data_IF_401019217955
#
_entry.id   IF_401019217955
#
_cell.length_a   1.000
_cell.length_b   1.000
_cell.length_c   1.000
_cell.angle_alpha   90.00
_cell.angle_beta   90.00
_cell.angle_gamma   90.00
#
_symmetry.space_group_name_H-M   'P 1'
#
loop_
_entity.id
_entity.type
_entity.pdbx_description
1 polymer ?
#
# COMPACT_ATOMS: atom_id res chain seq x y z
N UNK A 1 25.60 -18.50 -41.35
CA UNK A 1 25.43 -16.68 -40.87
C UNK A 1 24.80 -17.28 -39.68
N UNK A 2 25.24 -17.40 -38.31
CA UNK A 2 24.14 -17.39 -37.25
C UNK A 2 24.11 -16.10 -36.53
N UNK A 3 22.57 -15.43 -36.64
CA UNK A 3 22.43 -14.75 -36.10
C UNK A 3 22.37 -14.79 -34.39
N UNK A 4 22.99 -14.05 -33.90
CA UNK A 4 23.33 -13.92 -32.20
C UNK A 4 21.66 -13.20 -31.53
N UNK A 5 20.85 -13.93 -31.21
CA UNK A 5 19.85 -13.73 -30.62
C UNK A 5 20.33 -12.69 -29.15
N UNK A 6 20.23 -11.70 -29.04
CA UNK A 6 20.21 -10.56 -28.32
C UNK A 6 20.26 -10.99 -26.70
N UNK A 7 20.65 -10.73 -25.67
CA UNK A 7 20.97 -11.28 -24.14
C UNK A 7 19.55 -11.10 -23.92
N UNK A 8 19.19 -9.64 -24.02
CA UNK A 8 18.20 -8.87 -23.82
C UNK A 8 17.15 -9.51 -23.73
N UNK A 9 16.34 -10.04 -24.75
CA UNK A 9 14.96 -10.64 -25.02
C UNK A 9 14.71 -12.35 -24.27
N UNK A 10 15.58 -12.81 -23.41
CA UNK A 10 15.47 -13.48 -22.25
C UNK A 10 15.05 -13.44 -21.08
N UNK A 11 15.10 -12.42 -21.14
CA UNK A 11 14.27 -11.51 -20.01
C UNK A 11 13.55 -10.81 -19.95
N UNK A 12 12.05 -11.61 -19.51
CA UNK A 12 10.90 -10.97 -18.80
C UNK A 12 9.10 -11.80 -19.17
N UNK A 13 9.30 -12.96 -18.93
CA UNK A 13 7.99 -13.87 -18.97
C UNK A 13 8.03 -13.91 -17.30
N UNK A 14 8.70 -13.29 -16.51
CA UNK A 14 8.91 -13.47 -15.00
C UNK A 14 7.14 -13.33 -14.49
N UNK A 15 6.42 -13.10 -14.97
CA UNK A 15 5.01 -13.45 -13.74
C UNK A 15 4.30 -13.74 -14.78
N UNK A 16 3.61 -14.89 -14.77
CA UNK A 16 1.98 -15.22 -15.49
C UNK A 16 0.94 -14.01 -14.62
N UNK A 17 1.05 -13.01 -15.54
CA UNK A 17 0.15 -11.81 -14.84
C UNK A 17 -1.54 -12.59 -14.76
N UNK A 18 -2.10 -13.46 -15.10
CA UNK A 18 -3.07 -13.87 -14.61
C UNK A 18 -3.41 -14.18 -12.97
N UNK A 19 -2.06 -15.07 -12.75
CA UNK A 19 -1.79 -15.79 -11.72
C UNK A 19 -1.50 -14.77 -10.48
N UNK A 20 -0.39 -13.42 -10.87
CA UNK A 20 -0.58 -12.05 -10.01
C UNK A 20 -1.84 -11.91 -9.56
N UNK A 21 -2.89 -11.39 -10.80
CA UNK A 21 -4.39 -11.04 -10.55
C UNK A 21 -4.84 -11.68 -9.87
N UNK A 22 -4.89 -13.17 -9.54
CA UNK A 22 -5.73 -13.87 -9.07
C UNK A 22 -5.25 -13.83 -7.06
N UNK A 23 -4.01 -13.91 -6.96
CA UNK A 23 -3.44 -13.53 -5.66
C UNK A 23 -4.12 -12.26 -5.16
N UNK A 24 -3.46 -10.84 -6.27
CA UNK A 24 -4.16 -9.64 -5.67
C UNK A 24 -5.64 -9.44 -5.09
N UNK A 25 -6.84 -10.45 -6.42
CA UNK A 25 -8.00 -10.50 -6.15
C UNK A 25 -8.39 -11.59 -4.82
N UNK A 26 -7.66 -12.58 -4.64
CA UNK A 26 -8.07 -13.15 -3.08
C UNK A 26 -7.79 -12.22 -2.26
N UNK A 27 -6.94 -11.84 -2.07
CA UNK A 27 -5.84 -11.08 -0.96
C UNK A 27 -7.02 -10.35 -0.45
N UNK A 28 -7.42 -9.01 -2.03
CA UNK A 28 -8.36 -7.89 -2.01
C UNK A 28 -9.75 -7.87 -1.26
N UNK A 29 -10.05 -9.76 -1.52
CA UNK A 29 -11.37 -10.33 -0.92
C UNK A 29 -11.45 -10.67 0.20
N UNK A 30 -10.38 -10.85 0.89
CA UNK A 30 -10.22 -11.65 2.52
C UNK A 30 -9.84 -9.72 3.24
N UNK A 31 -9.71 -8.99 2.52
CA UNK A 31 -9.85 -7.29 3.19
C UNK A 31 -11.19 -7.26 2.81
N UNK A 32 -11.55 -6.90 1.40
CA UNK A 32 -12.90 -6.75 1.84
C UNK A 32 -14.31 -7.19 2.60
N UNK A 33 -13.95 -8.52 2.53
CA UNK A 33 -14.59 -9.59 3.40
C UNK A 33 -15.04 -8.99 4.96
N UNK A 34 -13.40 -9.46 5.56
CA UNK A 34 -13.42 -8.61 6.69
C UNK A 34 -13.99 -7.11 7.33
N UNK A 35 -13.75 -6.34 5.94
CA UNK A 35 -14.16 -4.38 6.57
C UNK A 35 -15.90 -4.66 6.94
N UNK A 36 -16.47 -5.92 5.91
CA UNK A 36 -18.20 -6.30 5.90
C UNK A 36 -18.50 -7.01 6.91
N UNK A 37 -17.50 -7.71 7.87
CA UNK A 37 -17.89 -8.53 9.06
C UNK A 37 -18.12 -9.98 8.50
N UNK A 38 -17.79 -10.54 7.04
CA UNK A 38 -17.90 -11.22 6.57
C UNK A 38 -16.84 -12.72 6.99
N UNK A 39 -16.38 -12.92 8.47
CA UNK A 39 -15.03 -13.48 8.61
C UNK A 39 -15.54 -14.87 7.88
N UNK A 40 -16.56 -15.83 8.07
CA UNK A 40 -15.90 -17.08 7.60
C UNK A 40 -15.78 -17.26 5.66
N UNK A 41 -16.42 -15.98 4.80
CA UNK A 41 -15.89 -15.70 3.77
C UNK A 41 -15.11 -15.19 3.62
N UNK A 42 -13.75 -14.47 4.20
CA UNK A 42 -13.04 -13.83 4.26
C UNK A 42 -11.76 -15.20 4.54
N UNK A 43 -12.10 -16.30 5.50
CA UNK A 43 -11.30 -17.17 5.48
C UNK A 43 -11.49 -18.40 4.25
N UNK A 44 -12.27 -18.39 3.84
CA UNK A 44 -12.45 -19.36 2.69
C UNK A 44 -11.66 -18.49 1.38
N UNK A 45 -11.71 -16.97 1.42
CA UNK A 45 -10.87 -16.43 0.48
C UNK A 45 -9.27 -16.62 0.60
N UNK A 46 -8.51 -16.60 1.63
CA UNK A 46 -7.69 -16.73 2.30
C UNK A 46 -7.30 -18.67 1.84
N UNK A 47 -8.09 -19.81 2.17
CA UNK A 47 -7.62 -20.75 2.31
C UNK A 47 -7.53 -20.50 0.56
N UNK A 48 -8.60 -20.22 -0.26
CA UNK A 48 -8.51 -20.26 -2.14
C UNK A 48 -6.52 -19.59 -2.03
N UNK A 49 -6.35 -18.43 -1.48
CA UNK A 49 -5.16 -18.21 -1.51
C UNK A 49 -3.82 -18.57 -1.41
N UNK A 50 -4.02 -19.26 -0.06
CA UNK A 50 -2.78 -20.43 -0.23
C UNK A 50 -2.82 -21.41 -1.13
N UNK A 51 -3.88 -22.28 -1.34
CA UNK A 51 -3.89 -23.19 -2.61
C UNK A 51 -3.81 -22.96 -3.75
N UNK A 52 -3.83 -21.49 -4.28
CA UNK A 52 -3.34 -21.02 -5.18
C UNK A 52 -1.82 -20.58 -5.59
N UNK A 53 -1.29 -20.39 -3.91
CA UNK A 53 0.18 -20.01 -4.48
C UNK A 53 1.07 -21.47 -4.02
N UNK A 54 0.34 -22.33 -3.75
CA UNK A 54 0.66 -23.32 -3.49
C UNK A 54 0.63 -24.24 -4.64
N UNK A 55 0.35 -24.05 -5.63
CA UNK A 55 -0.20 -24.83 -6.90
C UNK A 55 0.19 -24.51 -7.92
N UNK A 56 -0.10 -23.24 -8.20
CA UNK A 56 0.23 -22.10 -9.28
C UNK A 56 1.54 -21.44 -9.19
N UNK A 57 1.78 -20.99 -8.43
CA UNK A 57 3.27 -20.29 -7.90
C UNK A 57 4.24 -21.32 -8.09
N UNK A 58 5.02 -20.98 -9.02
CA UNK A 58 6.76 -21.38 -9.08
C UNK A 58 7.31 -21.68 -8.00
N UNK A 59 8.24 -22.58 -7.71
CA UNK A 59 8.90 -22.71 -6.31
C UNK A 59 9.95 -21.84 -6.10
N UNK A 60 10.53 -21.37 -7.14
CA UNK A 60 11.65 -19.92 -7.08
C UNK A 60 11.13 -18.62 -6.84
N UNK A 61 9.51 -18.94 -6.92
CA UNK A 61 9.15 -17.47 -6.87
C UNK A 61 7.66 -17.82 -5.28
N UNK A 62 7.72 -18.82 -4.62
CA UNK A 62 6.96 -18.80 -3.65
C UNK A 62 7.31 -17.93 -2.42
N UNK A 63 8.69 -17.83 -2.45
CA UNK A 63 9.02 -17.43 -0.93
C UNK A 63 8.40 -15.42 -1.08
N UNK A 64 7.74 -15.64 -2.30
CA UNK A 64 7.79 -14.10 -2.42
C UNK A 64 6.07 -13.79 -2.31
N UNK A 65 5.42 -14.53 -2.42
CA UNK A 65 4.06 -14.65 -2.28
C UNK A 65 3.90 -15.36 -0.91
N UNK A 66 4.99 -16.45 0.17
CA UNK A 66 4.36 -16.53 1.36
C UNK A 66 4.23 -15.66 2.66
N UNK A 67 4.97 -14.30 1.83
CA UNK A 67 5.12 -12.94 2.77
C UNK A 67 4.01 -12.70 2.88
N UNK A 68 2.87 -12.51 1.37
CA UNK A 68 1.64 -11.83 1.09
C UNK A 68 0.70 -12.67 2.21
N UNK A 69 0.87 -14.11 1.61
CA UNK A 69 -0.09 -14.84 2.37
C UNK A 69 0.08 -14.66 3.84
N UNK A 70 1.25 -15.05 4.71
CA UNK A 70 1.14 -15.06 5.94
C UNK A 70 0.69 -13.68 6.33
N UNK A 71 0.74 -12.34 5.75
CA UNK A 71 0.11 -11.27 6.18
C UNK A 71 -1.35 -11.34 6.35
N UNK A 72 -1.60 -11.83 5.57
CA UNK A 72 -3.47 -12.21 5.39
C UNK A 72 -3.64 -13.18 5.94
N UNK A 73 -3.09 -13.85 6.58
CA UNK A 73 -3.85 -14.96 7.38
C UNK A 73 -3.84 -14.34 8.42
N UNK A 74 -2.38 -13.94 9.21
CA UNK A 74 -2.36 -12.57 10.38
C UNK A 74 -3.24 -11.76 10.61
N UNK A 75 -3.71 -11.04 9.64
CA UNK A 75 -4.28 -10.13 9.09
C UNK A 75 -5.82 -10.63 9.40
N UNK A 76 -6.32 -11.38 9.42
CA UNK A 76 -7.96 -12.17 9.21
C UNK A 76 -7.83 -12.78 10.73
N UNK A 77 -6.60 -13.35 11.59
CA UNK A 77 -6.33 -13.65 13.08
C UNK A 77 -6.35 -12.20 13.76
N UNK A 78 -6.59 -11.64 13.34
CA UNK A 78 -6.49 -9.95 13.84
C UNK A 78 -7.87 -10.05 14.04
N UNK A 79 -8.84 -10.14 12.98
CA UNK A 79 -10.12 -9.54 12.97
C UNK A 79 -10.76 -10.85 14.02
N UNK A 80 -10.54 -12.17 13.97
CA UNK A 80 -11.17 -13.71 14.49
C UNK A 80 -11.12 -13.32 16.08
N UNK A 81 -9.90 -13.14 16.21
CA UNK A 81 -9.25 -13.23 17.81
C UNK A 81 -8.44 -11.54 18.20
N UNK A 82 -9.07 -10.47 18.50
CA UNK A 82 -8.74 -9.43 18.65
C UNK A 82 -7.91 -9.46 20.15
N UNK A 83 -8.40 -10.06 20.89
CA UNK A 83 -7.55 -10.33 22.45
C UNK A 83 -6.55 -11.42 22.46
N UNK A 84 -6.67 -12.04 21.27
CA UNK A 84 -5.01 -13.09 21.22
C UNK A 84 -3.61 -12.34 21.47
N UNK A 85 -2.88 -12.44 22.69
CA UNK A 85 -1.55 -12.16 22.75
C UNK A 85 -0.87 -12.96 21.63
N UNK A 86 -1.34 -14.45 21.31
CA UNK A 86 -0.57 -15.16 20.49
C UNK A 86 -0.42 -14.22 19.28
N UNK A 87 -1.57 -13.87 18.54
CA UNK A 87 -1.23 -13.01 17.14
C UNK A 87 -0.52 -12.28 17.15
N UNK A 88 -0.41 -10.72 18.35
CA UNK A 88 0.89 -10.14 18.74
C UNK A 88 1.93 -10.27 18.66
N UNK A 89 2.32 -12.09 18.98
CA UNK A 89 3.58 -12.67 19.20
C UNK A 89 4.11 -12.81 17.75
N UNK A 90 2.84 -13.62 17.29
CA UNK A 90 3.36 -14.12 15.94
C UNK A 90 3.45 -13.20 14.83
N UNK A 91 2.96 -11.99 15.03
CA UNK A 91 3.20 -10.66 14.07
C UNK A 91 4.62 -10.02 14.40
N UNK A 92 5.08 -10.24 15.26
CA UNK A 92 6.18 -9.30 16.23
C UNK A 92 7.64 -10.14 15.43
N UNK A 93 7.26 -11.55 15.91
CA UNK A 93 8.37 -12.65 15.65
C UNK A 93 8.25 -12.63 13.92
N UNK A 94 7.04 -12.48 13.14
CA UNK A 94 7.48 -12.63 11.59
C UNK A 94 8.43 -11.09 11.03
N UNK A 95 7.76 -9.81 11.31
CA UNK A 95 8.79 -8.86 11.10
C UNK A 95 10.52 -9.14 12.07
N UNK A 96 10.64 -9.43 12.52
CA UNK A 96 12.17 -10.08 13.20
C UNK A 96 12.61 -11.02 12.35
N UNK A 97 12.08 -11.69 11.72
CA UNK A 97 12.12 -12.60 10.56
C UNK A 97 12.47 -12.01 9.42
N UNK A 98 11.51 -11.17 8.87
CA UNK A 98 11.66 -10.10 7.91
C UNK A 98 13.25 -9.57 7.49
N UNK A 99 13.05 -8.84 8.54
CA UNK A 99 14.07 -8.09 9.33
C UNK A 99 15.34 -8.52 8.76
N UNK A 100 15.44 -9.93 9.49
CA UNK A 100 16.99 -10.92 9.14
C UNK A 100 17.31 -11.62 7.74
N UNK A 101 16.37 -11.96 6.95
CA UNK A 101 16.21 -12.55 5.77
C UNK A 101 16.37 -11.26 4.08
N UNK A 102 16.32 -10.12 4.69
CA UNK A 102 16.68 -9.45 3.62
C UNK A 102 15.39 -9.18 2.72
N UNK A 103 14.69 -10.16 2.73
CA UNK A 103 13.45 -10.00 2.02
C UNK A 103 11.91 -9.04 2.12
N UNK A 104 12.56 -8.47 3.01
CA UNK A 104 11.76 -6.89 3.51
C UNK A 104 11.48 -6.26 2.42
N UNK A 105 12.14 -5.58 1.56
CA UNK A 105 12.35 -4.93 0.40
C UNK A 105 11.20 -5.08 -0.66
N UNK A 106 11.03 -6.68 -1.21
CA UNK A 106 10.48 -6.89 -2.20
C UNK A 106 8.66 -7.29 -2.01
N UNK A 107 8.34 -8.00 -0.74
CA UNK A 107 6.83 -8.06 0.16
C UNK A 107 6.60 -7.18 0.61
N UNK A 108 7.10 -6.11 1.56
CA UNK A 108 5.85 -5.08 2.19
C UNK A 108 5.17 -4.65 1.19
N UNK A 109 5.39 -3.64 0.23
CA UNK A 109 4.00 -3.19 -0.54
C UNK A 109 3.29 -3.52 -0.42
N UNK A 110 2.95 -5.22 -0.56
CA UNK A 110 1.64 -5.48 -0.85
C UNK A 110 1.13 -5.49 0.61
N UNK A 111 1.72 -5.95 1.59
CA UNK A 111 1.62 -6.04 3.31
C UNK A 111 0.85 -4.22 3.71
N UNK A 112 1.78 -3.53 2.85
CA UNK A 112 1.68 -2.09 3.53
C UNK A 112 0.05 -1.83 4.75
N UNK A 113 -1.46 -2.30 4.15
CA UNK A 113 -2.55 -2.35 4.85
C UNK A 113 -2.54 -2.51 5.73
N UNK A 114 -1.95 -3.98 6.17
CA UNK A 114 -1.89 -4.58 7.07
C UNK A 114 -1.32 -4.04 8.38
N UNK A 115 -0.20 -3.67 7.97
CA UNK A 115 1.31 -3.23 9.17
C UNK A 115 0.35 -1.83 9.96
N UNK A 116 -0.35 -1.16 9.60
CA UNK A 116 -1.16 0.02 10.45
C UNK A 116 -2.16 -1.09 11.18
N UNK A 117 -2.81 -2.02 11.27
CA UNK A 117 -3.95 -2.16 11.70
C UNK A 117 -3.13 -2.45 13.07
N UNK A 118 -1.88 -4.14 12.94
CA UNK A 118 -1.18 -4.58 13.89
C UNK A 118 -0.61 -3.59 14.77
N UNK A 119 0.15 -2.46 14.61
CA UNK A 119 0.38 -1.39 15.05
C UNK A 119 -0.40 -1.04 15.95
N UNK A 120 -1.88 -0.65 16.01
CA UNK A 120 -2.73 -0.50 16.29
C UNK A 120 -3.00 -1.32 17.67
N UNK A 121 -3.23 -2.89 16.89
CA UNK A 121 -3.26 -4.15 17.83
C UNK A 121 -2.61 -3.77 18.89
N UNK A 122 -0.71 -3.91 18.82
CA UNK A 122 -0.02 -3.88 19.60
C UNK A 122 0.25 -2.89 20.31
N UNK A 123 -0.43 -1.28 20.28
CA UNK A 123 -0.62 0.17 21.07
C UNK A 123 -1.61 -0.33 22.16
N UNK A 124 -2.86 -1.16 21.39
CA UNK A 124 -4.07 -1.18 22.03
C UNK A 124 -3.44 -2.45 23.75
N UNK A 125 -2.34 -3.15 23.17
CA UNK A 125 -1.61 -4.31 24.25
C UNK A 125 -1.06 -3.89 24.96
N UNK A 126 -0.81 -2.12 25.18
CA UNK A 126 0.58 -1.46 25.54
C UNK A 126 1.74 -2.22 25.71
N UNK A 127 2.16 -2.95 24.33
CA UNK A 127 3.40 -2.95 23.43
C UNK A 127 3.85 -2.05 22.52
N UNK A 128 4.32 -0.75 23.61
CA UNK A 128 5.07 0.18 22.80
C UNK A 128 6.56 -0.21 22.59
N UNK A 129 7.09 -0.51 23.23
CA UNK A 129 8.48 -0.79 22.36
C UNK A 129 8.39 -1.71 20.99
N UNK A 130 7.33 -2.92 20.99
CA UNK A 130 7.49 -3.40 19.76
C UNK A 130 6.84 -2.18 18.97
N UNK A 131 5.84 -0.98 19.00
CA UNK A 131 5.25 -0.42 17.89
C UNK A 131 6.48 0.71 17.60
N UNK A 132 7.13 1.12 18.22
CA UNK A 132 8.79 2.06 18.28
C UNK A 132 9.61 1.23 16.81
N UNK A 133 9.82 0.08 17.83
CA UNK A 133 11.20 -0.35 16.63
C UNK A 133 10.68 -1.25 15.56
N UNK A 134 9.03 -1.64 15.74
CA UNK A 134 8.81 -2.09 14.14
C UNK A 134 8.50 -0.86 13.19
N UNK A 135 7.99 0.09 13.70
CA UNK A 135 7.51 1.27 13.13
C UNK A 135 8.78 1.96 12.57
N UNK A 136 9.63 2.10 13.44
CA UNK A 136 11.21 2.40 12.87
C UNK A 136 11.55 1.36 11.54
N UNK A 137 11.67 0.11 11.32
CA UNK A 137 11.97 -0.44 10.29
C UNK A 137 10.79 -0.72 9.36
N UNK A 138 9.83 -0.04 9.79
CA UNK A 138 8.97 0.12 8.43
C UNK A 138 9.25 1.46 7.72
N UNK A 139 9.35 2.30 8.62
CA UNK A 139 9.32 3.93 7.92
C UNK A 139 11.00 4.15 7.23
N UNK A 140 12.09 3.25 7.21
CA UNK A 140 13.25 3.36 6.51
C UNK A 140 12.84 2.53 5.07
N UNK A 141 11.78 1.83 5.10
CA UNK A 141 11.17 1.09 3.66
C UNK A 141 11.05 2.46 2.79
N UNK A 142 11.56 2.76 1.61
CA UNK A 142 11.24 3.15 0.73
C UNK A 142 10.33 2.97 -0.19
N UNK A 143 9.77 2.17 0.30
CA UNK A 143 7.82 1.44 -0.11
C UNK A 143 6.86 1.96 0.58
N UNK A 144 7.21 2.95 1.44
CA UNK A 144 6.05 3.60 1.94
C UNK A 144 5.46 4.90 2.01
N UNK A 145 5.43 5.36 0.72
CA UNK A 145 5.54 7.04 0.43
C UNK A 145 4.26 7.15 0.73
N UNK A 146 3.15 6.81 0.74
CA UNK A 146 2.08 6.86 0.93
C UNK A 146 1.15 6.69 2.33
N UNK A 147 2.12 5.94 3.26
CA UNK A 147 1.62 6.06 5.05
C UNK A 147 2.62 5.87 5.66
N UNK A 148 3.44 6.94 5.85
CA UNK A 148 4.64 6.90 6.65
C UNK A 148 3.91 7.77 7.54
N UNK A 149 3.40 9.03 7.60
CA UNK A 149 2.37 9.67 8.38
C UNK A 149 1.82 9.09 9.49
N UNK A 150 1.46 7.75 9.27
CA UNK A 150 0.69 7.51 9.91
C UNK A 150 0.70 6.29 10.95
N UNK A 151 2.23 5.74 10.08
CA UNK A 151 2.88 4.97 10.99
C UNK A 151 3.62 5.66 11.78
N UNK A 152 4.28 7.32 12.00
CA UNK A 152 4.82 7.65 12.89
C UNK A 152 3.82 8.62 14.02
N UNK A 153 2.24 8.63 13.30
CA UNK A 153 1.63 8.92 14.45
C UNK A 153 1.46 7.92 15.52
N UNK A 154 1.22 6.70 15.32
CA UNK A 154 1.21 5.11 15.94
C UNK A 154 2.54 5.42 17.16
N UNK A 155 3.40 5.32 16.20
CA UNK A 155 4.80 5.42 16.90
C UNK A 155 4.76 6.64 18.26
N UNK A 156 4.66 7.78 17.84
CA UNK A 156 4.16 9.44 18.35
C UNK A 156 3.71 8.54 19.51
N UNK A 157 2.52 8.01 19.63
CA UNK A 157 1.42 8.01 20.75
C UNK A 157 2.15 6.70 21.71
N UNK A 158 2.82 5.52 21.34
CA UNK A 158 3.51 4.63 22.01
C UNK A 158 4.76 5.37 22.44
N UNK A 159 5.77 6.08 22.02
CA UNK A 159 6.26 7.02 22.82
C UNK A 159 6.24 7.74 23.74
N UNK A 160 4.85 8.02 23.34
CA UNK A 160 4.54 9.24 24.86
C UNK A 160 3.83 8.16 25.95
N UNK A 161 3.41 7.03 25.53
CA UNK A 161 3.46 6.10 26.93
C UNK A 161 4.42 5.90 26.93
N UNK A 162 5.41 6.01 26.50
CA UNK A 162 6.61 5.20 27.01
C UNK A 162 7.37 6.68 28.14
N UNK A 163 7.13 7.70 27.87
CA UNK A 163 7.94 8.66 28.35
C UNK A 163 7.60 9.09 29.64
N UNK A 164 6.60 8.24 30.28
CA UNK A 164 6.48 7.93 31.71
C UNK A 164 7.60 7.27 32.41
N UNK A 165 8.51 6.68 31.64
CA UNK A 165 9.12 5.60 31.92
C UNK A 165 11.24 5.90 31.39
N UNK A 166 11.35 6.72 30.86
CA UNK A 166 12.96 6.93 30.74
C UNK A 166 13.72 7.47 29.21
N UNK A 167 12.68 7.69 28.17
CA UNK A 167 13.47 8.39 27.00
C UNK A 167 12.64 9.36 26.50
N UNK A 168 13.23 10.78 26.76
CA UNK A 168 13.13 12.06 26.60
C UNK A 168 13.32 12.04 24.88
N UNK A 169 14.85 11.65 24.90
CA UNK A 169 15.30 12.28 23.39
C UNK A 169 14.40 10.95 22.39
N UNK A 170 13.92 9.67 22.31
CA UNK A 170 13.67 9.29 21.11
C UNK A 170 12.63 9.96 21.27
N UNK A 171 11.26 10.52 21.94
CA UNK A 171 9.96 11.11 21.31
C UNK A 171 10.53 12.43 20.76
N UNK A 172 11.53 12.98 20.80
CA UNK A 172 11.98 14.27 20.39
C UNK A 172 12.25 13.94 18.96
N UNK A 173 13.18 12.71 18.41
CA UNK A 173 13.47 12.56 16.99
C UNK A 173 12.16 11.56 16.52
N UNK A 174 10.89 10.81 17.18
CA UNK A 174 10.05 10.98 16.31
C UNK A 174 9.04 11.83 16.04
N UNK A 175 9.39 12.76 16.79
CA UNK A 175 8.31 13.97 16.44
C UNK A 175 8.82 15.03 15.57
N UNK A 176 9.96 15.39 15.50
CA UNK A 176 10.74 15.79 14.34
C UNK A 176 10.61 15.34 13.09
N UNK A 177 10.94 13.80 13.12
CA UNK A 177 10.81 13.19 11.69
C UNK A 177 9.16 12.74 11.04
N UNK A 178 8.25 12.74 12.62
CA UNK A 178 7.03 13.01 11.98
C UNK A 178 6.34 14.64 11.21
N UNK A 179 6.92 15.49 11.65
CA UNK A 179 6.58 17.03 11.48
C UNK A 179 7.12 17.28 9.91
N UNK A 180 8.97 16.31 9.49
CA UNK A 180 9.39 16.59 8.31
C UNK A 180 8.19 15.62 7.39
N UNK A 181 7.82 14.48 7.74
CA UNK A 181 6.70 13.76 6.95
C UNK A 181 5.68 14.24 6.59
N UNK A 182 5.13 15.20 7.45
CA UNK A 182 4.03 15.94 7.41
C UNK A 182 3.72 16.66 6.24
N UNK A 183 4.97 17.76 6.15
CA UNK A 183 5.12 18.88 5.69
C UNK A 183 5.80 17.86 4.26
N UNK A 184 6.21 16.93 3.71
CA UNK A 184 6.79 16.85 2.71
C UNK A 184 5.49 16.25 1.73
N UNK A 185 4.52 15.13 3.00
CA UNK A 185 2.91 14.86 1.92
C UNK A 185 2.28 16.23 1.62
N UNK A 186 2.47 17.17 2.19
CA UNK A 186 1.71 18.55 2.22
C UNK A 186 2.46 18.60 1.04
N UNK A 187 3.45 19.25 0.59
CA UNK A 187 4.19 19.67 -0.38
C UNK A 187 3.60 18.70 -1.78
N UNK A 188 3.91 17.46 -1.63
CA UNK A 188 3.78 16.41 -2.82
C UNK A 188 1.74 16.19 -3.15
N UNK A 189 0.71 16.66 -1.99
CA UNK A 189 -0.54 16.67 -2.08
C UNK A 189 -0.47 18.43 -3.28
N UNK A 190 -0.18 19.72 -2.75
CA UNK A 190 -0.06 20.59 -3.25
C UNK A 190 0.67 20.77 -4.72
N UNK A 191 1.51 19.86 -5.03
CA UNK A 191 1.88 19.82 -6.35
C UNK A 191 0.95 18.94 -7.19
N UNK A 192 0.85 17.91 -6.77
CA UNK A 192 -0.16 16.93 -7.27
C UNK A 192 -1.83 18.17 -7.88
N UNK A 193 -1.68 18.94 -6.89
CA UNK A 193 -3.54 19.68 -6.81
C UNK A 193 -3.55 20.76 -8.17
N UNK A 194 -1.91 21.37 -7.92
CA UNK A 194 -1.09 22.34 -8.88
C UNK A 194 -1.33 21.42 -10.34
N UNK A 195 -0.98 20.38 -10.27
CA UNK A 195 -0.72 19.66 -11.82
C UNK A 195 -2.11 19.19 -12.67
N UNK A 196 -2.91 19.33 -11.69
CA UNK A 196 -4.55 18.71 -11.90
C UNK A 196 -5.12 19.92 -12.67
N UNK A 197 -5.05 21.03 -11.59
CA UNK A 197 -5.65 22.44 -12.07
C UNK A 197 -4.89 22.77 -13.57
N UNK A 198 -3.61 22.80 -13.63
CA UNK A 198 -3.20 23.08 -14.92
C UNK A 198 -3.61 22.25 -15.79
N UNK A 199 -3.88 21.05 -15.91
CA UNK A 199 -4.39 19.71 -16.78
C UNK A 199 -5.55 20.24 -17.42
N UNK A 200 -6.78 20.78 -16.57
CA UNK A 200 -7.87 21.02 -16.35
C UNK A 200 -8.06 22.72 -17.36
N UNK A 201 -6.91 23.72 -17.10
CA UNK A 201 -6.84 24.82 -17.60
C UNK A 201 -6.83 24.49 -19.60
N UNK A 202 -5.66 23.62 -19.13
CA UNK A 202 -5.16 23.30 -20.97
C UNK A 202 -6.20 22.70 -20.99
N UNK A 203 -7.21 21.39 -21.00
CA UNK A 203 -8.59 21.15 -21.74
C UNK A 203 -9.05 21.45 -21.90
N UNK A 204 -9.78 23.10 -20.99
CA UNK A 204 -10.33 24.11 -21.30
C UNK A 204 -10.24 24.54 -22.29
N UNK A 205 -9.05 25.25 -22.31
CA UNK A 205 -8.01 25.94 -23.86
C UNK A 205 -8.53 24.90 -24.95
N UNK A 206 -8.17 23.70 -24.89
CA UNK A 206 -8.55 22.83 -25.73
C UNK A 206 -10.27 22.84 -26.75
N UNK A 207 -10.83 22.37 -25.24
CA UNK A 207 -12.50 22.51 -26.28
C UNK A 207 -12.54 23.73 -26.22
N UNK A 208 -12.44 24.95 -25.71
CA UNK A 208 -12.15 26.59 -26.69
C UNK A 208 -12.12 26.49 -28.18
N UNK A 209 -10.51 26.02 -28.24
CA UNK A 209 -9.97 25.88 -29.43
C UNK A 209 -11.02 25.01 -30.45
N UNK A 210 -11.44 23.95 -30.03
CA UNK A 210 -12.18 22.70 -30.86
C UNK A 210 -13.68 23.27 -31.12
N UNK A 211 -13.78 24.52 -30.17
CA UNK A 211 -15.33 24.23 -30.49
C UNK A 211 -15.62 25.75 -31.58
N UNK A 212 -13.81 25.97 -31.94
CA UNK A 212 -14.68 27.26 -33.14
C UNK A 212 -13.65 26.58 -34.75
N UNK A 213 -14.17 27.15 -35.70
CA UNK A 213 -13.57 26.74 -36.67
C UNK A 213 -12.37 27.34 -37.21
N UNK A 214 -11.10 26.66 -37.26
CA UNK A 214 -10.00 27.27 -37.63
C UNK A 214 -9.69 28.41 -38.51
N UNK A 215 -10.49 28.12 -39.11
CA UNK A 215 -11.03 29.21 -40.68
C UNK A 215 -11.51 30.39 -40.47
N UNK A 216 -12.38 30.43 -39.84
CA UNK A 216 -13.13 31.32 -40.01
C UNK A 216 -13.43 32.12 -38.35
N UNK A 217 -12.65 31.30 -37.09
CA UNK A 217 -13.07 31.60 -36.10
C UNK A 217 -14.48 31.57 -35.54
N UNK A 218 -15.16 31.37 -36.31
CA UNK A 218 -16.89 31.21 -35.87
C UNK A 218 -17.21 29.31 -34.85
N UNK A 219 -18.03 29.36 -34.43
CA UNK A 219 -18.32 28.24 -33.87
C UNK A 219 -18.70 27.09 -34.88
N UNK A 220 -17.97 25.38 -34.36
CA UNK A 220 -18.31 24.51 -35.02
C UNK A 220 -19.59 23.53 -35.02
N UNK A 221 -19.99 22.80 -36.49
CA UNK A 221 -21.44 22.96 -36.37
C UNK A 221 -21.12 21.50 -34.88
N UNK A 222 -20.30 20.97 -34.89
CA UNK A 222 -20.76 20.22 -33.88
C UNK A 222 -21.04 20.60 -31.79
N UNK A 223 -20.67 21.73 -31.86
CA UNK A 223 -20.78 22.86 -30.73
C UNK A 223 -22.04 23.24 -31.13
N UNK A 224 -22.54 23.62 -31.95
CA UNK A 224 -23.97 24.13 -32.46
C UNK A 224 -24.91 22.96 -31.83
N UNK A 225 -24.57 21.72 -32.82
CA UNK A 225 -25.46 21.00 -32.39
C UNK A 225 -25.92 20.44 -31.20
N UNK A 226 -24.45 20.44 -30.41
CA UNK A 226 -24.79 19.85 -28.64
C UNK A 226 -25.28 21.17 -27.95
N UNK A 227 -25.16 22.22 -28.55
CA UNK A 227 -25.84 23.36 -27.18
C UNK A 227 -27.09 24.05 -28.01
N UNK A 228 -28.13 23.56 -29.30
CA UNK A 228 -29.02 23.59 -30.07
C UNK A 228 -30.26 22.38 -29.47
N UNK A 229 -29.77 21.43 -28.81
CA UNK A 229 -30.42 20.55 -28.02
C UNK A 229 -31.08 20.58 -26.61
N UNK A 230 -30.37 21.61 -25.60
CA UNK A 230 -30.35 22.42 -24.93
C UNK A 230 -31.73 23.23 -24.41
N UNK A 231 -32.22 23.85 -25.68
CA UNK A 231 -33.48 24.75 -25.80
C UNK A 231 -34.36 23.75 -26.65
#
# INVERSE_FOLDING_TARGET
MGVRKDPAEEGVDFWNSDIINEIVYLDSLVYIKIGLGQLDDAADAAKGLEELIKTKVPDDQKSFFDIQKEFTCLYLQLYMQPQSEEVADEFVHYIHNLQSSGLAQSGISFCIRYFAEFLKLLLVKNRFQDVVEIGKFLAKSELFTGSTSMIYSLMMKASEQMQNSRHPSEYEQISKRYIEVLEQEQNNYNAMVRSLTQEELRLMRLRKTMARDSLTGCRNRATFEIEGVRY
#
